data_IF_220745279257
#
_entry.id   IF_220745279257
#
_cell.length_a   1.000
_cell.length_b   1.000
_cell.length_c   1.000
_cell.angle_alpha   90.00
_cell.angle_beta   90.00
_cell.angle_gamma   90.00
#
_symmetry.space_group_name_H-M   'P 1'
#
loop_
_entity.id
_entity.type
_entity.pdbx_description
1 polymer ?
#
# COMPACT_ATOMS: atom_id res chain seq x y z
N UNK A 1 22.46 11.21 17.69
CA UNK A 1 22.05 11.32 16.49
C UNK A 1 23.41 11.26 15.27
N UNK A 2 22.81 10.34 14.66
CA UNK A 2 24.46 9.81 13.62
C UNK A 2 24.24 10.67 12.99
N UNK A 3 23.23 11.37 12.25
CA UNK A 3 23.69 12.50 11.11
C UNK A 3 23.33 12.07 9.71
N UNK A 4 23.02 10.87 9.58
CA UNK A 4 23.21 10.01 8.25
C UNK A 4 22.00 10.47 7.60
N UNK A 5 20.81 10.83 7.96
CA UNK A 5 19.67 11.75 7.33
C UNK A 5 19.36 13.32 7.64
N UNK A 6 19.18 13.78 6.58
CA UNK A 6 18.92 15.38 6.61
C UNK A 6 17.83 15.74 6.57
N UNK A 7 16.81 14.63 6.90
CA UNK A 7 15.27 15.05 6.85
C UNK A 7 14.29 12.99 6.74
N UNK A 8 13.57 13.77 7.77
CA UNK A 8 12.28 11.90 7.59
C UNK A 8 11.33 12.42 7.53
N UNK A 9 10.42 11.66 6.50
CA UNK A 9 9.00 12.00 6.26
C UNK A 9 8.16 10.50 6.95
N UNK A 10 7.65 10.81 8.02
CA UNK A 10 6.89 9.77 8.98
C UNK A 10 5.29 9.53 8.93
N UNK A 11 4.92 8.86 8.29
CA UNK A 11 2.97 8.47 8.81
C UNK A 11 2.89 8.83 9.77
N UNK A 12 2.06 9.25 10.68
CA UNK A 12 1.74 9.37 12.11
C UNK A 12 -0.02 8.91 12.13
N UNK A 13 -0.57 9.08 11.15
CA UNK A 13 -2.29 9.43 11.48
C UNK A 13 -2.61 9.03 9.88
N UNK A 14 -3.68 7.70 10.00
CA UNK A 14 -4.85 7.66 8.71
C UNK A 14 -6.03 8.38 9.07
N UNK A 15 -6.82 8.36 8.38
CA UNK A 15 -8.52 9.00 8.35
C UNK A 15 -9.42 7.78 8.46
N UNK A 16 -8.87 6.31 8.37
CA UNK A 16 -9.41 4.85 7.82
C UNK A 16 -9.10 4.46 9.40
N UNK A 17 -7.71 4.06 9.53
CA UNK A 17 -6.99 3.09 10.90
C UNK A 17 -6.87 3.66 12.44
N UNK A 18 -6.83 5.03 12.15
CA UNK A 18 -6.72 6.38 13.16
C UNK A 18 -4.73 6.22 13.05
N UNK A 19 -4.11 6.52 14.51
CA UNK A 19 -2.42 6.39 14.43
C UNK A 19 -1.76 5.03 13.86
N UNK A 20 -0.75 5.97 13.13
CA UNK A 20 0.11 4.34 12.75
C UNK A 20 1.45 4.98 13.89
N UNK A 21 0.83 3.44 14.64
CA UNK A 21 2.00 2.85 15.44
C UNK A 21 2.57 2.39 14.80
N UNK A 22 4.01 2.28 15.69
CA UNK A 22 4.74 2.47 16.24
C UNK A 22 5.24 3.78 16.35
N UNK A 23 5.32 4.35 14.64
CA UNK A 23 5.34 5.74 14.10
C UNK A 23 5.44 7.04 15.09
N UNK A 24 4.12 6.65 15.19
CA UNK A 24 3.70 8.43 15.84
C UNK A 24 3.59 8.39 17.23
N UNK A 25 3.82 7.08 18.08
CA UNK A 25 4.70 7.21 19.76
C UNK A 25 6.02 7.57 19.48
N UNK A 26 6.98 7.28 18.78
CA UNK A 26 8.11 7.41 18.01
C UNK A 26 8.48 9.20 17.93
N UNK A 27 7.67 9.49 17.06
CA UNK A 27 7.75 11.13 16.73
C UNK A 27 7.31 12.27 17.82
N UNK A 28 6.19 11.50 18.53
CA UNK A 28 5.47 12.20 20.01
C UNK A 28 6.89 11.93 20.59
N UNK A 29 7.68 11.22 20.75
CA UNK A 29 8.84 11.40 22.45
C UNK A 29 10.09 11.58 22.15
N UNK A 30 9.89 11.81 20.39
CA UNK A 30 11.43 12.82 19.90
C UNK A 30 11.62 14.22 20.43
N UNK A 31 10.40 14.35 20.47
CA UNK A 31 9.76 16.01 21.41
C UNK A 31 10.68 17.33 19.79
N UNK A 32 10.76 16.80 18.79
CA UNK A 32 10.59 17.68 17.73
C UNK A 32 9.99 18.28 17.09
N UNK A 33 9.76 19.75 16.68
CA UNK A 33 8.81 20.04 16.35
C UNK A 33 8.50 19.77 14.64
N UNK A 34 7.53 19.25 13.73
CA UNK A 34 7.72 19.04 12.37
C UNK A 34 7.88 20.10 11.79
N UNK A 35 8.84 20.27 10.90
CA UNK A 35 8.69 21.47 9.59
C UNK A 35 7.58 21.45 9.02
N UNK A 36 7.11 20.45 8.39
CA UNK A 36 5.75 20.66 7.61
C UNK A 36 5.09 19.14 7.80
N UNK A 37 4.09 19.19 7.71
CA UNK A 37 2.70 17.87 7.22
C UNK A 37 2.38 18.19 6.49
N UNK A 38 1.90 16.91 5.78
CA UNK A 38 1.27 16.70 4.29
C UNK A 38 -0.08 15.71 4.78
N UNK A 39 -1.12 15.32 4.07
CA UNK A 39 -2.10 14.60 3.86
C UNK A 39 -2.01 14.22 2.70
N UNK A 40 -1.71 12.73 2.10
CA UNK A 40 -1.58 12.22 1.03
C UNK A 40 -2.65 10.86 0.76
N UNK A 41 -3.60 11.45 0.00
CA UNK A 41 -4.67 10.00 -0.28
C UNK A 41 -3.69 8.49 -0.73
N UNK A 42 -4.56 7.10 -0.11
CA UNK A 42 -3.71 6.05 -0.22
C UNK A 42 -5.02 5.75 -1.48
N UNK A 43 -4.42 4.93 -2.38
CA UNK A 43 -4.66 4.71 -3.56
C UNK A 43 -4.40 2.92 -4.06
N UNK A 44 -5.31 2.16 -4.15
CA UNK A 44 -4.91 1.05 -4.04
C UNK A 44 -4.98 0.39 -5.26
N UNK A 45 -3.88 0.10 -5.63
CA UNK A 45 -4.19 -0.84 -7.42
C UNK A 45 -3.79 -2.28 -7.59
N UNK A 46 -4.73 -3.03 -8.41
CA UNK A 46 -4.36 -4.32 -8.52
C UNK A 46 -3.59 -4.03 -9.45
N UNK A 47 -2.27 -5.09 -10.01
CA UNK A 47 -1.64 -5.26 -10.48
C UNK A 47 -1.35 -6.81 -10.70
N UNK A 48 -0.31 -6.79 -11.88
CA UNK A 48 -0.24 -8.33 -12.57
C UNK A 48 1.01 -8.34 -13.60
N UNK A 49 1.19 -9.57 -13.83
CA UNK A 49 2.44 -9.00 -15.08
C UNK A 49 1.92 -8.70 -16.00
N UNK A 50 2.42 -8.96 -16.92
CA UNK A 50 2.80 -7.54 -18.05
C UNK A 50 1.47 -8.90 -19.17
N UNK A 51 0.16 -8.34 -19.37
CA UNK A 51 -0.39 -9.26 -20.22
C UNK A 51 -1.85 -10.10 -19.73
N UNK A 52 -1.35 -10.13 -18.31
CA UNK A 52 -2.32 -10.66 -17.88
C UNK A 52 -3.90 -9.87 -17.60
N UNK A 53 -4.78 -10.68 -17.60
CA UNK A 53 -6.15 -10.01 -18.19
C UNK A 53 -6.83 -10.52 -16.55
N UNK A 54 -7.37 -9.69 -16.12
CA UNK A 54 -8.60 -9.55 -14.92
C UNK A 54 -8.99 -10.43 -14.67
N UNK A 55 -9.62 -11.77 -15.58
CA UNK A 55 -10.48 -13.06 -15.72
C UNK A 55 -9.73 -14.22 -15.31
N UNK A 56 -8.56 -14.03 -15.59
CA UNK A 56 -7.27 -14.88 -15.46
C UNK A 56 -6.94 -14.80 -14.06
N UNK A 57 -6.80 -13.98 -13.07
CA UNK A 57 -6.22 -13.77 -12.02
C UNK A 57 -7.35 -14.32 -11.25
N UNK A 58 -6.68 -15.31 -10.07
CA UNK A 58 -7.19 -16.29 -9.13
C UNK A 58 -6.57 -15.72 -7.31
N UNK A 59 -6.06 -15.03 -7.31
CA UNK A 59 -5.20 -15.02 -6.32
C UNK A 59 -4.93 -13.22 -6.09
N UNK A 60 -4.99 -12.66 -4.76
CA UNK A 60 -4.50 -11.43 -4.57
C UNK A 60 -4.28 -11.20 -3.61
N UNK A 61 -2.91 -10.28 -3.52
CA UNK A 61 -2.01 -10.56 -2.44
C UNK A 61 -1.38 -9.08 -1.96
N UNK A 62 -1.51 -8.87 -0.79
CA UNK A 62 -1.27 -7.64 0.01
C UNK A 62 -1.35 -7.45 1.45
N UNK A 63 -0.93 -6.78 2.14
CA UNK A 63 -0.80 -6.10 3.37
C UNK A 63 -2.45 -6.69 3.69
N UNK A 64 -2.38 -7.16 4.90
CA UNK A 64 -3.85 -7.30 6.20
C UNK A 64 -4.83 -5.73 6.30
N UNK A 65 -4.11 -5.06 5.95
CA UNK A 65 -4.74 -3.53 6.28
C UNK A 65 -5.27 -3.06 4.67
N UNK A 66 -4.60 -3.38 4.06
CA UNK A 66 -4.92 -3.09 2.43
C UNK A 66 -5.67 -4.14 1.55
N UNK A 67 -5.78 -5.08 2.01
CA UNK A 67 -6.75 -5.76 1.84
C UNK A 67 -8.61 -5.80 2.35
N UNK A 68 -8.05 -5.52 3.92
CA UNK A 68 -9.46 -4.81 4.67
C UNK A 68 -9.66 -3.96 4.00
N UNK A 69 -9.07 -2.34 3.66
CA UNK A 69 -9.59 -1.66 2.75
C UNK A 69 -9.99 -1.77 1.63
N UNK A 70 -10.25 -2.49 1.00
CA UNK A 70 -10.68 -3.30 0.20
C UNK A 70 -11.72 -4.11 -0.80
N UNK A 71 -12.33 -4.63 0.72
CA UNK A 71 -12.95 -6.03 1.23
C UNK A 71 -14.18 -6.05 0.19
N UNK A 72 -14.82 -5.18 -0.14
CA UNK A 72 -15.50 -4.52 -0.36
C UNK A 72 -15.92 -4.84 -2.13
N UNK A 73 -14.81 -4.45 -3.04
CA UNK A 73 -14.23 -4.47 -3.88
C UNK A 73 -13.89 -6.04 -4.26
N UNK A 74 -13.13 -6.74 -3.21
CA UNK A 74 -12.79 -8.12 -3.58
C UNK A 74 -13.78 -8.68 -3.79
N UNK A 75 -14.86 -8.88 -3.04
CA UNK A 75 -16.16 -9.99 -2.62
C UNK A 75 -16.89 -9.66 -3.94
N UNK A 76 -16.77 -8.81 -5.18
CA UNK A 76 -17.39 -8.96 -6.61
C UNK A 76 -16.61 -9.42 -7.41
N UNK A 77 -15.22 -9.72 -7.03
CA UNK A 77 -14.00 -10.10 -7.97
C UNK A 77 -13.91 -11.85 -8.10
N UNK A 78 -14.22 -12.35 -6.72
CA UNK A 78 -13.89 -13.38 -6.68
C UNK A 78 -12.80 -14.72 -6.42
N UNK A 79 -11.80 -13.77 -6.12
CA UNK A 79 -10.44 -13.76 -5.73
C UNK A 79 -10.29 -14.20 -4.33
N UNK A 80 -9.20 -15.29 -4.67
CA UNK A 80 -8.46 -15.86 -3.24
C UNK A 80 -7.76 -14.68 -2.80
N UNK A 81 -7.67 -14.49 -0.92
CA UNK A 81 -6.86 -13.61 -0.77
C UNK A 81 -5.59 -14.43 -0.26
N UNK A 82 -4.48 -13.65 -0.50
CA UNK A 82 -3.13 -14.15 0.37
C UNK A 82 -2.86 -12.37 0.83
N UNK A 83 -2.47 -13.24 2.40
CA UNK A 83 -1.41 -11.96 3.34
C UNK A 83 -0.22 -11.80 2.94
N UNK A 84 0.23 -10.63 2.92
CA UNK A 84 1.34 -10.53 2.51
C UNK A 84 2.40 -9.78 3.89
N UNK A 85 3.13 -9.65 4.07
CA UNK A 85 4.34 -8.86 5.05
C UNK A 85 4.03 -7.19 5.04
N UNK A 86 4.35 -6.44 3.50
CA UNK A 86 3.70 -5.30 3.04
C UNK A 86 3.48 -5.49 1.72
N UNK A 87 2.88 -3.95 1.11
CA UNK A 87 2.12 -4.19 0.01
C UNK A 87 2.86 -4.15 -1.49
N UNK A 88 4.60 -3.22 -0.71
CA UNK A 88 5.32 -3.32 -2.26
C UNK A 88 6.19 -4.46 -2.19
N UNK A 89 6.34 -5.37 -1.09
CA UNK A 89 6.91 -6.71 -1.06
C UNK A 89 5.94 -7.73 -1.35
N UNK A 90 4.54 -7.47 -2.06
CA UNK A 90 4.03 -8.19 -2.52
C UNK A 90 3.77 -8.28 -4.09
N UNK A 91 3.68 -7.08 -4.44
CA UNK A 91 4.07 -6.73 -5.59
C UNK A 91 4.96 -7.26 -6.28
N UNK A 92 6.42 -7.28 -5.59
CA UNK A 92 7.70 -7.50 -6.04
C UNK A 92 7.76 -9.00 -6.05
N UNK A 93 6.32 -10.13 -5.19
CA UNK A 93 6.62 -11.78 -5.04
C UNK A 93 5.66 -12.27 -6.67
N UNK A 94 4.97 -11.21 -6.45
CA UNK A 94 3.99 -11.88 -7.62
C UNK A 94 4.75 -11.34 -9.04
N UNK A 95 5.69 -10.28 -9.17
CA UNK A 95 6.51 -9.99 -10.81
C UNK A 95 7.42 -11.47 -10.54
N UNK A 96 7.99 -11.70 -9.18
CA UNK A 96 8.84 -12.54 -8.95
C UNK A 96 8.41 -14.12 -9.46
N UNK A 97 7.49 -14.13 -9.09
CA UNK A 97 6.89 -15.72 -9.42
C UNK A 97 6.45 -16.00 -10.62
N UNK A 98 6.18 -15.08 -11.61
CA UNK A 98 6.27 -15.22 -12.96
C UNK A 98 4.72 -15.84 -13.46
N UNK A 99 3.63 -15.74 -12.50
CA UNK A 99 2.33 -16.35 -12.55
C UNK A 99 1.45 -15.53 -12.96
N UNK A 100 0.80 -15.89 -14.14
CA UNK A 100 -0.19 -15.06 -14.80
C UNK A 100 -1.62 -14.80 -14.08
N UNK A 101 -1.71 -15.70 -12.91
CA UNK A 101 -2.97 -15.77 -11.77
C UNK A 101 -2.84 -15.13 -10.95
N UNK A 102 -1.66 -14.38 -10.63
CA UNK A 102 -1.66 -13.69 -9.48
C UNK A 102 -1.37 -12.25 -9.72
N UNK A 103 -1.92 -11.77 -8.59
CA UNK A 103 -1.96 -10.95 -8.80
C UNK A 103 -1.84 -9.42 -7.23
N UNK A 104 -0.84 -8.66 -7.24
CA UNK A 104 -0.86 -7.91 -5.80
C UNK A 104 -1.68 -6.51 -5.85
N UNK A 105 -2.20 -6.15 -4.26
CA UNK A 105 -2.70 -4.96 -4.40
C UNK A 105 -1.58 -3.73 -3.60
N UNK A 106 -1.64 -3.04 -4.35
CA UNK A 106 -0.32 -1.93 -3.76
C UNK A 106 -0.51 -0.35 -4.71
N UNK A 107 0.56 0.32 -3.91
CA UNK A 107 0.22 1.37 -4.53
C UNK A 107 0.99 1.66 -6.25
N UNK A 108 0.03 2.35 -6.54
CA UNK A 108 0.45 2.35 -8.30
C UNK A 108 2.05 2.51 -8.88
N UNK A 109 2.68 3.15 -7.84
CA UNK A 109 3.97 3.18 -8.64
C UNK A 109 4.75 1.99 -8.14
N UNK A 110 4.50 1.05 -7.06
CA UNK A 110 5.09 -0.27 -7.20
C UNK A 110 5.12 -1.12 -8.32
N UNK A 111 4.06 -0.72 -9.81
CA UNK A 111 3.72 -1.29 -10.79
C UNK A 111 5.45 -1.17 -11.82
N UNK A 112 5.77 0.04 -11.21
CA UNK A 112 6.40 0.33 -12.66
C UNK A 112 7.87 0.37 -11.87
N UNK A 113 8.06 0.25 -10.34
CA UNK A 113 9.54 -0.37 -9.48
C UNK A 113 9.46 -1.90 -10.23
N UNK A 114 8.71 -2.56 -10.16
CA UNK A 114 8.58 -3.95 -10.51
C UNK A 114 8.17 -4.62 -11.75
N UNK A 115 7.71 -3.58 -12.91
CA UNK A 115 7.43 -4.37 -13.82
C UNK A 115 6.08 -5.29 -14.32
N UNK A 116 5.38 -4.30 -13.96
CA UNK A 116 4.06 -5.39 -13.51
C UNK A 116 2.83 -4.16 -14.09
N UNK A 117 1.63 -5.02 -14.84
CA UNK A 117 0.86 -3.73 -15.27
C UNK A 117 -0.42 -3.69 -14.21
N UNK A 118 -0.75 -2.82 -14.39
CA UNK A 118 -2.17 -1.94 -13.53
C UNK A 118 -3.30 -2.89 -14.27
N UNK A 119 -3.85 -3.83 -13.72
CA UNK A 119 -4.88 -4.26 -13.76
C UNK A 119 -6.29 -3.32 -13.77
N UNK A 120 -6.01 -2.81 -12.23
CA UNK A 120 -7.52 -2.02 -12.15
C UNK A 120 -6.55 -1.14 -10.83
N UNK A 121 -7.54 0.22 -11.19
CA UNK A 121 -7.37 1.33 -10.37
C UNK A 121 -8.39 1.43 -9.23
N UNK A 122 -7.92 2.35 -7.84
CA UNK A 122 -8.85 2.63 -7.21
C UNK A 122 -9.68 1.77 -6.38
N UNK A 123 -8.99 0.35 -6.10
CA UNK A 123 -9.70 -1.03 -5.60
C UNK A 123 -9.99 -0.44 -3.89
N UNK A 124 -9.83 0.61 -3.38
CA UNK A 124 -9.93 0.82 -2.01
C UNK A 124 -11.32 1.26 -1.85
N UNK A 125 -12.60 0.87 -0.72
CA UNK A 125 -13.76 0.97 -0.46
C UNK A 125 -13.89 2.23 -0.63
N UNK A 126 -13.08 3.26 -0.33
CA UNK A 126 -13.00 4.22 0.40
C UNK A 126 -12.39 5.86 -0.45
N UNK A 127 -13.00 6.04 -0.72
CA UNK A 127 -12.14 7.69 -1.42
C UNK A 127 -11.21 8.71 -0.87
N UNK A 128 -11.95 8.68 0.76
CA UNK A 128 -11.60 9.50 1.57
C UNK A 128 -10.34 8.54 2.55
N UNK A 129 -9.83 7.87 2.05
CA UNK A 129 -8.11 6.92 2.55
C UNK A 129 -7.66 8.25 2.09
N UNK A 130 -6.47 8.48 3.50
CA UNK A 130 -5.00 9.47 3.85
C UNK A 130 -4.66 9.31 4.71
N UNK A 131 -3.48 9.32 4.86
CA UNK A 131 -2.18 9.51 5.70
C UNK A 131 -1.59 11.01 5.99
N UNK A 132 -1.42 11.27 6.97
CA UNK A 132 -0.82 12.15 7.63
C UNK A 132 0.29 12.06 7.54
N UNK A 133 1.47 12.65 6.87
CA UNK A 133 2.65 12.23 6.98
C UNK A 133 3.78 13.97 7.89
N UNK A 134 4.07 13.85 8.60
CA UNK A 134 4.75 14.90 8.86
C UNK A 134 6.60 14.90 8.11
N UNK A 135 6.89 15.92 8.14
CA UNK A 135 8.40 15.82 8.34
C UNK A 135 8.88 16.59 9.27
N UNK A 136 10.19 15.77 9.57
CA UNK A 136 11.30 16.04 10.55
C UNK A 136 12.41 16.39 10.12
#
# INVERSE_FOLDING_TARGET
TSGDCGCALIPVENSTIGMVEPAATLVRALGIEPVAEVWRPIRHALMGLPGARLSDIRTVESHPIALAQCEQTLKTMHMAVIEHFDTAGAARDVAEAGDPTRAAIAAAGAAEVYGLSILRNDLQDSSDNRTRFVLL
#
